data_IF_220327332128
#
_entry.id   IF_220327332128
#
_cell.length_a   1.000
_cell.length_b   1.000
_cell.length_c   1.000
_cell.angle_alpha   90.00
_cell.angle_beta   90.00
_cell.angle_gamma   90.00
#
_symmetry.space_group_name_H-M   'P 1'
#
loop_
_entity.id
_entity.type
_entity.pdbx_description
1 polymer ?
#
# COMPACT_ATOMS: atom_id res chain seq x y z
N UNK A 1 -2.08 11.61 12.03
CA UNK A 1 -3.46 10.58 11.49
C UNK A 1 -4.24 10.57 12.12
N UNK A 2 -4.53 11.38 12.28
CA UNK A 2 -6.29 11.06 13.30
C UNK A 2 -6.74 9.61 13.34
N UNK A 3 -6.55 9.16 14.78
CA UNK A 3 -7.00 7.95 15.12
C UNK A 3 -8.28 7.45 14.59
N UNK A 4 -9.00 8.35 15.29
CA UNK A 4 -10.47 8.40 15.33
C UNK A 4 -11.09 8.62 14.15
N UNK A 5 -10.74 8.85 13.20
CA UNK A 5 -11.18 8.88 11.65
C UNK A 5 -11.18 7.59 11.53
N UNK A 6 -10.44 6.67 11.29
CA UNK A 6 -10.53 5.26 11.01
C UNK A 6 -11.12 4.31 12.09
N UNK A 7 -11.40 4.67 13.26
CA UNK A 7 -11.80 3.65 13.77
C UNK A 7 -13.21 4.14 13.87
N UNK A 8 -13.86 5.02 13.39
CA UNK A 8 -15.51 5.66 12.72
C UNK A 8 -15.91 4.64 11.86
N UNK A 9 -14.90 4.30 10.93
CA UNK A 9 -15.39 4.00 9.43
C UNK A 9 -14.82 2.38 9.93
N UNK A 10 -13.96 0.96 10.28
CA UNK A 10 -14.00 0.32 10.33
C UNK A 10 -14.63 -1.05 10.02
N UNK A 11 -15.82 -0.79 10.71
CA UNK A 11 -17.23 -1.57 10.84
C UNK A 11 -17.66 -1.66 9.02
N UNK A 12 -17.67 -0.23 8.66
CA UNK A 12 -18.58 -0.16 7.58
C UNK A 12 -17.67 -0.27 6.36
N UNK A 13 -16.24 -0.26 6.36
CA UNK A 13 -15.40 -0.37 5.73
C UNK A 13 -15.33 -1.21 4.16
N UNK A 14 -15.84 -2.19 4.39
CA UNK A 14 -16.21 -3.61 3.56
C UNK A 14 -17.12 -3.01 2.40
N UNK A 15 -18.20 -2.76 3.31
CA UNK A 15 -19.31 -2.35 2.07
C UNK A 15 -19.30 -1.16 1.86
N UNK A 16 -19.10 -0.16 1.90
CA UNK A 16 -18.75 1.30 1.48
C UNK A 16 -17.95 1.31 0.58
N UNK A 17 -16.79 0.48 0.74
CA UNK A 17 -15.43 0.28 -0.17
C UNK A 17 -15.60 -0.36 -1.55
N UNK A 18 -16.70 -1.74 -1.46
CA UNK A 18 -17.37 -2.36 -2.08
C UNK A 18 -18.51 -1.41 -3.33
N UNK A 19 -19.15 -0.92 -2.39
CA UNK A 19 -20.06 0.37 -3.46
C UNK A 19 -19.07 1.33 -4.15
N UNK A 20 -18.53 2.02 -3.59
CA UNK A 20 -17.22 2.78 -4.48
C UNK A 20 -16.81 2.42 -5.63
N UNK A 21 -16.16 0.77 -5.66
CA UNK A 21 -15.50 0.29 -6.65
C UNK A 21 -16.42 0.34 -8.01
N UNK A 22 -17.52 -0.04 -7.74
CA UNK A 22 -18.52 -0.35 -8.66
C UNK A 22 -18.39 0.13 -9.75
N UNK A 23 -18.02 1.20 -9.89
CA UNK A 23 -18.12 1.87 -11.38
C UNK A 23 -16.46 1.08 -12.25
N UNK A 24 -15.35 0.45 -11.38
CA UNK A 24 -14.63 -0.36 -12.13
C UNK A 24 -14.82 -1.43 -12.75
N UNK A 25 -15.95 -1.83 -12.36
CA UNK A 25 -16.41 -3.35 -11.94
C UNK A 25 -15.85 -4.42 -11.51
N UNK A 26 -15.02 -3.95 -10.48
CA UNK A 26 -14.11 -4.99 -9.71
C UNK A 26 -14.36 -4.78 -8.52
N UNK A 27 -13.94 -6.20 -7.41
CA UNK A 27 -13.77 -6.37 -6.51
C UNK A 27 -12.96 -6.05 -5.41
N UNK A 28 -13.45 -5.40 -4.79
CA UNK A 28 -12.06 -4.95 -3.38
C UNK A 28 -10.59 -5.85 -3.60
N UNK A 29 -10.67 -7.21 -3.02
CA UNK A 29 -10.28 -7.92 -3.12
C UNK A 29 -9.08 -8.11 -4.40
N UNK A 30 -9.55 -7.51 -5.28
CA UNK A 30 -8.66 -7.56 -6.51
C UNK A 30 -7.58 -6.59 -6.51
N UNK A 31 -8.14 -5.42 -6.07
CA UNK A 31 -6.93 -4.43 -5.95
C UNK A 31 -5.65 -4.58 -4.91
N UNK A 32 -6.27 -5.65 -3.87
CA UNK A 32 -4.91 -5.84 -3.08
C UNK A 32 -4.31 -6.67 -3.55
N UNK A 33 -5.05 -7.75 -4.37
CA UNK A 33 -4.05 -8.91 -5.07
C UNK A 33 -3.52 -8.58 -5.82
N UNK A 34 -3.11 -7.46 -7.28
CA UNK A 34 -2.67 -7.50 -7.98
C UNK A 34 -1.46 -6.66 -7.98
N UNK A 35 -2.11 -5.59 -6.55
CA UNK A 35 -0.48 -5.25 -6.18
C UNK A 35 0.68 -5.88 -5.40
N UNK A 36 0.23 -6.99 -4.79
CA UNK A 36 0.66 -8.40 -4.20
C UNK A 36 1.69 -9.14 -5.24
N UNK A 37 1.04 -9.10 -6.45
CA UNK A 37 1.24 -10.04 -7.72
C UNK A 37 2.29 -9.29 -8.11
N UNK A 38 2.12 -7.91 -8.62
CA UNK A 38 2.98 -7.03 -9.13
C UNK A 38 4.02 -7.15 -8.44
N UNK A 39 4.41 -6.78 -6.95
CA UNK A 39 5.54 -6.53 -6.27
C UNK A 39 6.34 -8.48 -6.12
N UNK A 40 5.27 -9.17 -6.33
CA UNK A 40 6.06 -10.79 -6.76
C UNK A 40 6.97 -11.00 -7.62
N UNK A 41 6.11 -10.39 -8.80
CA UNK A 41 6.70 -9.94 -10.06
C UNK A 41 8.12 -9.02 -9.82
N UNK A 42 8.15 -8.04 -9.53
CA UNK A 42 8.74 -7.40 -9.47
C UNK A 42 10.58 -8.45 -8.53
N UNK A 43 10.00 -8.87 -7.68
CA UNK A 43 10.98 -9.80 -6.42
C UNK A 43 11.34 -10.63 -6.99
N UNK A 44 10.96 -11.31 -8.02
CA UNK A 44 11.34 -12.26 -8.97
C UNK A 44 12.24 -11.58 -10.43
N UNK A 45 11.69 -10.50 -10.75
CA UNK A 45 12.67 -10.13 -11.55
C UNK A 45 13.95 -9.98 -11.40
N UNK A 46 13.85 -9.40 -10.44
CA UNK A 46 15.61 -8.73 -9.68
C UNK A 46 16.37 -10.09 -9.26
N UNK A 47 15.90 -11.07 -9.18
CA UNK A 47 16.58 -12.32 -8.93
C UNK A 47 16.36 -12.34 -7.30
N UNK A 48 16.09 -11.88 -6.03
CA UNK A 48 15.92 -11.85 -4.93
C UNK A 48 15.69 -12.83 -4.06
N UNK A 49 16.34 -13.06 -3.18
CA UNK A 49 16.06 -14.44 -2.24
C UNK A 49 14.70 -14.21 -1.44
N UNK A 50 14.10 -15.22 -1.20
CA UNK A 50 12.84 -15.12 -0.70
C UNK A 50 12.96 -14.04 0.87
N UNK A 51 12.08 -13.14 1.09
CA UNK A 51 12.04 -12.17 2.42
C UNK A 51 11.65 -13.15 3.31
N UNK A 52 12.52 -12.77 4.54
CA UNK A 52 12.57 -13.80 5.65
C UNK A 52 11.33 -12.57 6.51
N UNK A 53 11.29 -11.20 6.00
CA UNK A 53 9.71 -10.43 6.87
C UNK A 53 9.84 -9.07 6.29
N UNK A 54 8.43 -8.57 6.31
CA UNK A 54 7.54 -8.35 5.67
C UNK A 54 6.37 -7.55 6.69
N UNK A 55 6.57 -6.24 6.28
CA UNK A 55 5.79 -5.23 7.38
C UNK A 55 4.95 -4.86 6.09
N UNK A 56 3.61 -4.36 6.66
CA UNK A 56 2.21 -3.87 6.25
C UNK A 56 2.02 -2.98 6.51
N UNK A 57 2.75 -1.85 6.11
CA UNK A 57 2.30 -0.28 6.86
C UNK A 57 1.37 -0.19 6.62
N UNK A 58 0.36 0.59 7.54
CA UNK A 58 -1.36 0.84 7.33
C UNK A 58 -2.19 -0.07 6.36
N UNK A 59 -1.74 -1.38 7.15
CA UNK A 59 -2.55 -2.62 6.72
C UNK A 59 -4.15 -2.68 7.10
N UNK A 60 -4.54 -1.41 7.78
CA UNK A 60 -6.17 -1.42 7.91
C UNK A 60 -6.90 -3.19 8.63
N UNK A 61 -7.80 -3.21 7.57
CA UNK A 61 -8.56 -4.58 8.10
C UNK A 61 -8.06 -5.60 7.58
N UNK A 62 -6.63 -5.94 6.83
CA UNK A 62 -5.73 -6.76 6.84
C UNK A 62 -6.09 -7.32 5.06
N UNK A 63 -6.44 -6.28 4.38
CA UNK A 63 -7.28 -6.83 2.84
C UNK A 63 -5.93 -7.33 2.21
N UNK A 64 -4.36 -6.97 2.25
CA UNK A 64 -2.90 -7.26 1.51
C UNK A 64 -2.55 -8.80 2.29
N UNK A 65 -3.10 -9.01 3.81
CA UNK A 65 -2.50 -10.09 4.42
C UNK A 65 -2.76 -11.87 3.55
N UNK A 66 -3.39 -12.03 3.43
CA UNK A 66 -3.97 -13.51 2.67
C UNK A 66 -3.06 -13.60 1.58
N UNK A 67 -2.73 -12.05 0.58
CA UNK A 67 -1.93 -12.15 -0.68
C UNK A 67 -0.46 -11.62 -0.53
N UNK A 68 -0.27 -11.00 0.47
CA UNK A 68 1.29 -11.41 1.13
C UNK A 68 1.62 -13.01 1.36
N UNK A 69 0.53 -12.98 2.49
CA UNK A 69 1.10 -15.06 2.42
C UNK A 69 1.28 -15.73 1.69
N UNK A 70 0.06 -15.51 0.49
CA UNK A 70 0.61 -16.55 -1.02
C UNK A 70 1.60 -16.22 -1.31
N UNK A 71 1.92 -15.11 -1.81
CA UNK A 71 3.08 -14.35 -2.87
C UNK A 71 4.37 -15.04 -2.20
N UNK A 72 4.40 -14.84 -0.96
CA UNK A 72 5.70 -14.72 0.08
C UNK A 72 5.46 -16.09 0.93
N UNK A 73 5.54 -17.15 1.01
CA UNK A 73 5.52 -18.15 1.67
C UNK A 73 6.87 -18.29 2.65
N UNK A 74 6.47 -18.54 3.57
CA UNK A 74 7.68 -18.40 4.42
C UNK A 74 7.79 -17.27 5.39
N UNK A 75 7.46 -15.93 5.03
CA UNK A 75 8.17 -14.61 5.07
C UNK A 75 7.36 -14.40 6.30
N UNK A 76 7.85 -14.10 7.41
CA UNK A 76 7.07 -13.70 8.72
C UNK A 76 6.50 -12.03 8.37
N UNK A 77 5.09 -11.87 8.64
CA UNK A 77 4.36 -10.83 8.14
C UNK A 77 4.16 -9.95 9.87
N UNK A 78 4.22 -8.91 9.55
CA UNK A 78 3.94 -7.61 10.16
C UNK A 78 2.90 -6.75 9.98
N UNK A 79 1.63 -6.70 10.54
CA UNK A 79 0.84 -5.65 10.23
C UNK A 79 1.15 -4.61 10.74
N UNK A 80 1.20 -3.65 10.87
CA UNK A 80 1.37 -2.14 11.89
C UNK A 80 0.08 -1.66 11.24
N UNK A 81 -0.59 -0.49 11.78
CA UNK A 81 -1.63 0.36 12.08
C UNK A 81 -1.94 1.30 13.21
N UNK A 82 -2.55 2.63 12.88
CA UNK A 82 -2.24 3.36 14.12
C UNK A 82 -3.95 2.67 14.67
N UNK A 83 -5.08 2.42 13.95
CA UNK A 83 -6.33 1.86 14.24
C UNK A 83 -6.19 0.61 15.25
N UNK A 84 -6.24 0.63 16.12
CA UNK A 84 -6.74 -0.31 16.88
C UNK A 84 -7.98 -1.63 16.85
N UNK A 85 -9.20 -0.87 16.05
CA UNK A 85 -10.47 -1.43 15.50
C UNK A 85 -10.21 -2.34 14.44
N UNK A 86 -9.04 -1.55 13.40
CA UNK A 86 -8.64 -1.92 12.17
C UNK A 86 -8.11 -3.01 12.47
N UNK A 87 -7.08 -3.12 12.96
CA UNK A 87 -6.48 -4.20 13.47
C UNK A 87 -6.67 -6.03 14.18
N UNK A 88 -8.05 -5.09 14.93
CA UNK A 88 -8.64 -5.81 15.66
C UNK A 88 -9.78 -7.09 14.74
N UNK A 89 -10.05 -6.29 13.50
CA UNK A 89 -10.96 -6.83 12.49
C UNK A 89 -9.86 -7.32 12.06
N UNK A 90 -8.84 -7.00 11.55
CA UNK A 90 -7.63 -7.66 10.48
C UNK A 90 -7.45 -8.68 11.19
N UNK A 91 -7.05 -9.12 12.68
CA UNK A 91 -6.58 -10.56 12.94
C UNK A 91 -8.17 -11.28 13.51
N UNK A 92 -9.23 -10.41 13.72
CA UNK A 92 -10.46 -11.58 13.49
C UNK A 92 -10.41 -12.70 11.94
N UNK A 93 -10.36 -11.62 10.92
CA UNK A 93 -10.51 -12.26 10.10
C UNK A 93 -8.97 -13.06 9.51
N UNK A 94 -8.20 -13.13 9.76
CA UNK A 94 -6.79 -13.52 9.65
C UNK A 94 -6.18 -14.30 10.77
N UNK A 95 -6.59 -14.76 11.89
CA UNK A 95 -6.09 -15.08 12.61
C UNK A 95 -4.68 -15.98 12.44
N UNK A 96 -3.59 -15.59 13.02
CA UNK A 96 -2.11 -16.40 12.81
C UNK A 96 -1.51 -16.05 12.15
N UNK A 97 -2.22 -15.10 10.29
CA UNK A 97 -1.44 -14.80 9.39
C UNK A 97 -0.04 -13.83 9.53
N UNK A 98 -0.12 -12.98 10.73
CA UNK A 98 0.62 -12.12 10.80
C UNK A 98 0.48 -11.91 12.59
N UNK A 99 1.79 -11.03 12.66
CA UNK A 99 1.94 -10.01 13.89
C UNK A 99 1.22 -8.95 13.76
N UNK A 100 0.18 -8.80 14.29
CA UNK A 100 -0.82 -7.06 14.98
C UNK A 100 0.42 -6.23 15.89
N UNK A 101 0.71 -5.26 15.34
CA UNK A 101 0.89 -4.33 16.25
C UNK A 101 0.42 -3.38 16.22
N UNK A 102 -0.17 -2.95 16.98
CA UNK A 102 -0.86 -1.28 17.25
C UNK A 102 -0.03 -0.52 18.02
N UNK A 103 0.01 0.66 17.18
CA UNK A 103 1.02 1.72 17.87
C UNK A 103 0.75 3.27 17.38
N UNK A 104 0.86 4.51 17.78
CA UNK A 104 0.43 5.84 17.44
C UNK A 104 1.69 6.24 16.41
N UNK A 105 2.83 5.37 16.94
CA UNK A 105 4.24 5.74 15.74
C UNK A 105 4.39 4.57 15.68
N UNK A 106 5.55 4.37 14.34
CA UNK A 106 6.51 2.71 14.23
C UNK A 106 7.56 2.31 15.52
N UNK A 107 7.68 3.58 16.81
CA UNK A 107 8.43 2.94 17.93
C UNK A 107 7.58 1.79 18.44
N UNK A 108 6.60 1.43 18.14
CA UNK A 108 5.85 -0.05 18.44
C UNK A 108 6.31 -1.04 18.00
N UNK A 109 7.13 -1.03 16.93
CA UNK A 109 7.78 -2.28 16.13
C UNK A 109 9.02 -2.37 16.60
N UNK A 110 9.40 -1.63 17.60
CA UNK A 110 11.36 -1.79 17.98
C UNK A 110 11.86 -2.17 17.22
N UNK A 111 12.79 -3.25 17.51
CA UNK A 111 14.04 -3.11 16.92
C UNK A 111 13.64 -4.35 15.67
N UNK A 112 12.25 -4.37 15.17
CA UNK A 112 12.19 -5.19 13.91
C UNK A 112 12.61 -4.44 12.79
N UNK A 113 13.05 -5.68 11.99
CA UNK A 113 13.65 -5.23 10.53
C UNK A 113 13.22 -6.26 9.48
N UNK A 114 12.68 -5.22 8.35
CA UNK A 114 12.36 -6.21 7.30
C UNK A 114 13.06 -5.98 5.79
N UNK A 115 12.74 -6.70 5.22
CA UNK A 115 13.24 -7.20 3.22
C UNK A 115 12.53 -6.23 2.45
N UNK A 116 11.20 -6.09 3.26
CA UNK A 116 9.52 -5.42 2.49
C UNK A 116 9.26 -4.84 3.20
N UNK A 117 8.58 -3.57 2.77
CA UNK A 117 7.95 -2.59 3.69
C UNK A 117 7.33 -2.38 2.81
N UNK A 118 5.69 -2.87 2.76
CA UNK A 118 4.61 -2.34 1.92
C UNK A 118 3.60 -0.95 2.71
N UNK A 119 3.36 -0.58 1.38
CA UNK A 119 2.51 0.36 2.20
C UNK A 119 1.11 0.76 0.91
N UNK A 120 0.00 0.71 1.09
CA UNK A 120 -1.05 0.75 0.48
C UNK A 120 -2.33 1.76 0.48
N UNK A 121 -2.36 2.85 -0.53
CA UNK A 121 -3.03 4.00 -0.20
C UNK A 121 -3.40 4.41 1.63
N UNK A 122 -2.08 4.62 1.85
CA UNK A 122 -1.85 5.35 3.33
C UNK A 122 -1.42 6.45 3.35
N UNK A 123 -0.33 7.15 2.75
CA UNK A 123 0.25 8.44 2.54
C UNK A 123 -0.92 9.06 2.59
N UNK A 124 -1.56 9.31 1.60
CA UNK A 124 -2.60 10.53 0.65
C UNK A 124 -3.51 10.80 2.24
N UNK A 125 -3.49 9.98 3.75
CA UNK A 125 -4.46 9.82 4.91
C UNK A 125 -3.15 11.07 5.71
N UNK A 126 -2.17 11.17 5.43
CA UNK A 126 -1.24 11.71 6.30
C UNK A 126 -0.76 13.07 6.28
N UNK A 127 -0.68 14.07 6.94
CA UNK A 127 -0.47 15.18 6.94
C UNK A 127 1.08 15.48 5.71
N UNK A 128 1.38 15.84 5.02
CA UNK A 128 2.19 15.91 4.02
C UNK A 128 3.70 16.15 4.47
N UNK A 129 3.60 16.97 5.85
CA UNK A 129 4.66 17.83 6.61
C UNK A 129 5.27 16.90 7.24
N UNK A 130 4.73 15.49 7.26
CA UNK A 130 5.54 14.09 8.32
C UNK A 130 5.85 13.01 7.25
N UNK A 131 5.41 13.26 5.89
CA UNK A 131 6.04 12.13 5.08
C UNK A 131 7.28 11.87 5.07
N UNK A 132 8.45 12.73 4.67
CA UNK A 132 9.48 12.66 5.05
C UNK A 132 10.01 12.45 6.25
N UNK A 133 10.12 12.14 7.26
CA UNK A 133 10.30 11.93 8.73
C UNK A 133 9.44 10.68 8.89
N UNK A 134 8.18 10.19 8.13
CA UNK A 134 8.05 8.90 8.38
C UNK A 134 8.33 7.85 7.28
N UNK A 135 8.72 8.14 6.26
CA UNK A 135 9.71 7.56 5.35
C UNK A 135 11.31 7.37 5.91
N UNK A 136 11.63 8.70 6.30
CA UNK A 136 13.25 7.91 6.51
C UNK A 136 12.99 6.56 8.04
N UNK A 137 12.06 7.07 8.88
CA UNK A 137 11.62 5.55 10.15
C UNK A 137 11.54 4.77 9.53
N UNK A 138 10.32 4.43 7.98
CA UNK A 138 10.61 3.21 7.39
C UNK A 138 11.84 2.77 6.66
N UNK A 139 12.18 3.41 6.37
CA UNK A 139 13.56 3.60 5.69
C UNK A 139 14.55 2.41 6.67
N UNK A 140 14.66 3.13 8.40
CA UNK A 140 15.22 2.67 9.51
C UNK A 140 14.92 1.49 9.60
N UNK A 141 13.81 1.27 9.39
CA UNK A 141 13.36 -0.77 9.61
C UNK A 141 13.70 -1.02 8.77
N UNK A 142 13.97 -1.19 7.19
CA UNK A 142 14.43 -2.25 6.75
C UNK A 142 16.22 -2.25 6.59
N UNK A 143 15.92 -3.90 6.56
CA UNK A 143 17.43 -4.54 5.93
C UNK A 143 18.10 -3.77 5.10
N UNK A 144 19.62 -4.25 4.93
CA UNK A 144 20.19 -3.63 4.01
C UNK A 144 19.93 -4.22 2.51
N UNK A 145 19.84 -3.63 1.54
CA UNK A 145 19.42 -4.16 0.25
C UNK A 145 17.31 -4.22 0.41
N UNK A 146 16.70 -3.96 1.71
CA UNK A 146 15.35 -3.97 1.51
C UNK A 146 14.72 -2.85 0.42
N UNK A 147 13.73 -3.56 0.82
CA UNK A 147 12.73 -2.18 -0.24
C UNK A 147 11.47 -2.11 0.76
N UNK A 148 11.28 -0.18 0.65
CA UNK A 148 10.05 0.00 0.54
C UNK A 148 9.12 0.01 -0.58
N UNK A 149 7.98 -0.44 -0.71
CA UNK A 149 6.83 0.12 -1.87
C UNK A 149 5.69 0.46 -1.73
N UNK A 150 5.20 1.54 -2.06
CA UNK A 150 4.03 2.57 -1.80
C UNK A 150 3.38 2.49 -3.01
N UNK A 151 2.03 1.65 -2.91
CA UNK A 151 0.54 2.34 -3.75
C UNK A 151 0.41 3.67 -3.89
N UNK A 152 -0.21 4.21 -4.59
CA UNK A 152 -0.99 5.18 -4.33
C UNK A 152 -2.07 5.87 -5.29
N UNK A 153 -2.55 6.43 -4.97
CA UNK A 153 -3.95 6.92 -6.18
C UNK A 153 -3.12 7.86 -7.01
N UNK A 154 -3.79 7.82 -8.31
CA UNK A 154 -2.66 8.53 -9.18
C UNK A 154 -3.91 10.04 -9.78
N UNK A 155 -3.46 11.09 -8.82
CA UNK A 155 -4.29 12.33 -9.11
C UNK A 155 -4.36 12.85 -10.67
N UNK A 156 -3.42 12.37 -11.65
CA UNK A 156 -4.15 12.70 -13.13
C UNK A 156 -4.98 12.25 -13.54
N UNK A 157 -5.11 10.99 -13.02
CA UNK A 157 -6.28 9.99 -13.71
C UNK A 157 -7.16 10.47 -13.73
N UNK A 158 -8.63 10.90 -14.23
CA UNK A 158 -9.65 11.56 -14.03
C UNK A 158 -11.20 10.68 -12.97
N UNK A 159 -10.71 9.45 -13.79
CA UNK A 159 -11.76 8.37 -13.19
C UNK A 159 -11.70 8.10 -11.70
N UNK A 160 -9.78 8.14 -11.18
CA UNK A 160 -9.74 7.87 -9.65
C UNK A 160 -9.84 9.36 -8.82
N UNK A 161 -10.01 10.51 -9.98
CA UNK A 161 -10.17 11.49 -8.86
C UNK A 161 -11.61 11.63 -8.26
N UNK A 162 -12.74 11.41 -9.25
CA UNK A 162 -14.18 10.97 -8.86
C UNK A 162 -14.58 9.79 -8.08
N UNK A 163 -13.37 8.79 -8.01
CA UNK A 163 -13.75 7.32 -7.08
C UNK A 163 -13.49 8.04 -5.42
N UNK A 164 -11.79 8.72 -5.45
CA UNK A 164 -11.69 9.17 -4.52
C UNK A 164 -13.34 10.38 -3.62
N UNK A 165 -13.08 11.54 -4.74
CA UNK A 165 -14.12 12.41 -4.31
C UNK A 165 -15.53 11.84 -3.77
N UNK A 166 -15.79 10.63 -4.10
CA UNK A 166 -16.78 10.17 -3.73
C UNK A 166 -17.15 8.97 -2.26
N UNK A 167 -16.02 8.76 -1.97
CA UNK A 167 -15.16 7.76 -1.11
C UNK A 167 -15.42 8.67 0.37
N UNK A 168 -16.86 8.39 1.06
CA UNK A 168 -16.19 8.31 2.48
C UNK A 168 -15.25 8.18 3.30
N UNK A 169 -13.95 7.20 2.90
CA UNK A 169 -12.76 7.12 3.16
C UNK A 169 -12.34 8.01 3.16
N UNK A 170 -12.00 8.35 1.69
CA UNK A 170 -11.18 9.65 1.51
C UNK A 170 -11.68 10.76 1.55
N UNK A 171 -12.64 11.24 2.39
CA UNK A 171 -13.05 12.70 2.38
C UNK A 171 -11.75 13.60 2.68
N UNK A 172 -11.37 13.55 3.52
CA UNK A 172 -9.92 13.98 3.78
C UNK A 172 -8.56 13.96 3.12
N UNK A 173 -9.04 12.90 2.31
CA UNK A 173 -7.63 12.47 1.75
C UNK A 173 -6.93 13.54 0.41
N UNK A 174 -5.47 13.61 0.35
CA UNK A 174 -4.82 14.74 -0.23
C UNK A 174 -4.02 13.51 -1.14
N UNK A 175 -4.39 13.53 -2.20
CA UNK A 175 -3.81 12.83 -3.73
C UNK A 175 -2.64 13.52 -3.77
N UNK A 176 -1.65 12.36 -3.85
CA UNK A 176 -0.04 12.60 -3.71
C UNK A 176 0.33 12.56 -5.29
N UNK A 177 0.97 13.25 -6.16
CA UNK A 177 1.64 12.96 -7.77
C UNK A 177 2.62 12.40 -7.02
N UNK A 178 2.37 11.35 -7.87
CA UNK A 178 3.97 9.97 -7.88
C UNK A 178 5.49 10.93 -8.24
N UNK A 179 5.29 12.09 -8.77
CA UNK A 179 6.95 12.80 -8.50
C UNK A 179 7.34 13.38 -7.54
N UNK A 180 6.14 13.43 -6.84
CA UNK A 180 6.29 14.39 -5.55
C UNK A 180 6.47 13.28 -4.48
N UNK A 181 5.76 12.22 -4.25
CA UNK A 181 6.21 11.30 -3.02
C UNK A 181 8.13 10.71 -3.60
N UNK A 182 7.81 10.23 -4.94
CA UNK A 182 9.72 9.69 -5.33
C UNK A 182 10.54 10.95 -4.53
N UNK A 183 10.01 12.24 -4.50
CA UNK A 183 10.85 13.34 -4.09
C UNK A 183 11.23 13.30 -2.82
N UNK A 184 9.98 12.79 -2.21
CA UNK A 184 10.43 12.74 -0.55
C UNK A 184 10.42 11.51 -0.11
N UNK A 185 10.69 10.53 -1.24
CA UNK A 185 11.35 9.20 -0.71
C UNK A 185 13.17 9.39 -0.56
N UNK A 186 13.21 10.29 -1.71
CA UNK A 186 14.90 10.93 -1.57
C UNK A 186 15.10 11.67 -0.66
N UNK A 187 14.21 12.60 -0.04
CA UNK A 187 14.86 13.57 0.84
C UNK A 187 14.91 12.68 2.11
N UNK A 188 14.04 11.70 2.61
CA UNK A 188 14.12 10.33 3.76
C UNK A 188 15.91 9.80 3.18
N UNK A 189 15.90 9.52 2.38
CA UNK A 189 17.57 8.77 2.08
C UNK A 189 17.24 8.13 1.26
N UNK A 190 16.54 7.56 0.29
CA UNK A 190 16.47 6.89 -0.38
C UNK A 190 17.59 6.67 -1.38
N UNK A 191 18.40 5.89 -1.76
CA UNK A 191 19.08 6.13 -2.84
C UNK A 191 18.38 6.05 -4.66
N UNK A 192 17.50 5.20 -4.36
CA UNK A 192 17.45 4.74 -5.64
C UNK A 192 15.33 4.70 -5.40
N UNK A 193 14.81 5.46 -6.12
CA UNK A 193 13.99 5.39 -6.47
C UNK A 193 12.78 5.07 -8.18
N UNK A 194 12.12 3.90 -8.02
CA UNK A 194 11.14 4.14 -9.48
C UNK A 194 9.92 4.25 -9.33
N UNK A 195 9.37 4.89 -10.27
CA UNK A 195 7.84 5.13 -10.61
C UNK A 195 7.35 4.30 -11.30
N UNK A 196 6.11 3.79 -11.00
CA UNK A 196 5.72 3.18 -12.44
C UNK A 196 3.84 2.99 -12.28
N UNK A 197 3.32 3.27 -13.40
CA UNK A 197 1.90 3.27 -13.27
C UNK A 197 1.01 1.83 -13.65
N UNK A 198 0.34 2.05 -13.10
CA UNK A 198 -0.47 0.42 -13.05
C UNK A 198 -2.48 0.81 -13.16
N UNK A 199 -3.25 -0.08 -13.28
CA UNK A 199 -4.33 0.25 -13.41
C UNK A 199 -4.99 0.90 -14.99
N UNK A 200 -4.80 0.30 -15.91
CA UNK A 200 -5.12 1.50 -17.08
C UNK A 200 -6.05 0.30 -17.66
N UNK A 201 -6.27 -0.65 -17.96
CA UNK A 201 -7.82 -1.05 -17.70
C UNK A 201 -8.76 -2.05 -16.86
N UNK A 202 -10.14 -1.25 -16.65
CA UNK A 202 -11.04 -1.55 -16.22
C UNK A 202 -11.62 -2.98 -16.21
N UNK A 203 -12.48 -3.46 -15.29
CA UNK A 203 -12.76 -4.81 -15.27
C UNK A 203 -13.42 -5.03 -16.76
N UNK A 204 -13.90 -4.39 -17.45
CA UNK A 204 -14.66 -4.75 -18.73
C UNK A 204 -13.68 -4.94 -20.11
N UNK A 205 -11.92 -4.43 -20.18
CA UNK A 205 -10.98 -4.03 -20.57
C UNK A 205 -9.81 -4.87 -19.61
N UNK A 206 -10.76 -6.17 -18.83
CA UNK A 206 -9.53 -7.23 -18.60
C UNK A 206 -8.73 -8.29 -19.60
N UNK A 207 -9.55 -7.92 -20.44
CA UNK A 207 -8.22 -8.97 -21.72
C UNK A 207 -6.88 -8.28 -21.85
N UNK A 208 -6.98 -6.71 -21.84
CA UNK A 208 -6.03 -6.00 -22.26
C UNK A 208 -4.17 -5.92 -21.25
N UNK A 209 -5.23 -6.48 -20.04
CA UNK A 209 -4.45 -6.38 -18.15
C UNK A 209 -2.99 -6.81 -18.98
N UNK A 210 -2.65 -8.02 -19.59
CA UNK A 210 -1.49 -8.16 -19.40
C UNK A 210 -0.55 -7.55 -20.66
N UNK A 211 -1.25 -5.78 -21.04
CA UNK A 211 -0.04 -5.10 -21.63
C UNK A 211 -0.22 -3.87 -21.22
N UNK A 212 -0.12 -3.78 -19.89
CA UNK A 212 -0.13 -2.86 -18.71
C UNK A 212 1.44 -2.84 -18.17
N UNK A 213 2.17 -3.53 -18.00
CA UNK A 213 3.71 -3.52 -18.28
C UNK A 213 4.40 -2.92 -18.89
N UNK A 214 3.55 -3.02 -20.47
CA UNK A 214 4.32 -1.34 -21.65
C UNK A 214 3.98 -0.16 -21.38
N UNK A 215 2.59 0.00 -20.74
CA UNK A 215 2.10 1.19 -20.40
C UNK A 215 2.61 1.74 -19.01
N UNK A 216 3.79 0.91 -18.32
CA UNK A 216 4.19 1.30 -16.65
C UNK A 216 4.63 2.81 -16.68
N UNK A 217 5.30 3.32 -17.52
CA UNK A 217 5.92 4.12 -18.19
C UNK A 217 4.99 5.79 -18.14
N UNK A 218 3.85 5.57 -18.33
CA UNK A 218 2.93 6.28 -18.84
C UNK A 218 1.91 6.83 -17.49
N UNK A 219 1.91 8.20 -17.55
CA UNK A 219 1.17 8.67 -15.90
C UNK A 219 -0.15 8.73 -15.74
N UNK A 220 -0.75 7.70 -16.80
CA UNK A 220 -1.82 7.64 -17.17
C UNK A 220 -3.30 6.59 -16.23
N UNK A 221 -2.39 5.41 -15.44
CA UNK A 221 -3.12 4.35 -14.37
C UNK A 221 -3.80 5.45 -13.54
N UNK A 222 -4.84 4.59 -13.17
CA UNK A 222 -5.58 4.56 -11.86
C UNK A 222 -4.98 5.09 -10.97
N UNK A 223 -3.35 3.91 -10.92
CA UNK A 223 -2.75 3.93 -9.03
C UNK A 223 -1.35 4.27 -10.02
N UNK A 224 -0.25 4.43 -9.25
CA UNK A 224 0.68 4.32 -9.05
C UNK A 224 1.20 3.46 -8.12
N UNK A 225 2.96 2.79 -8.02
CA UNK A 225 3.41 2.66 -7.31
C UNK A 225 5.21 3.37 -7.32
N UNK A 226 5.56 3.38 -5.89
CA UNK A 226 7.15 3.85 -6.09
C UNK A 226 7.82 2.44 -5.34
N UNK A 227 9.05 2.38 -5.93
CA UNK A 227 9.46 1.39 -5.21
C UNK A 227 11.30 1.68 -4.67
N UNK A 228 11.55 2.00 -3.52
CA UNK A 228 12.76 2.49 -3.03
C UNK A 228 13.51 1.54 -2.51
N UNK A 229 14.65 1.71 -2.59
CA UNK A 229 15.55 0.78 -2.41
C UNK A 229 16.18 1.63 -1.00
N UNK A 230 16.00 0.69 -0.03
CA UNK A 230 16.91 1.02 1.56
C UNK A 230 18.37 0.82 1.86
#
# INVERSE_FOLDING_TARGET
VQQAEFDKFADEYLASHAQNLRITGEDPAYFSRYKIEEVRRLWDRRGRAEPAGILDFGSGIGGSLPHLEQAFPGAALTAFDVSERSLAIAQSRFPGVADFVHGPDLGALGDRRFDLVFASCVFHHIDEGLHVGLLAQLRALLRPNGWLVVFEHNPVNPVTRYIVATCPFDENAVLIPAGVLAMRERQAGFGKVETRFTGFFPHALARLRPLEPLLSGVPLGAQYYTLAHG
#
